data_IF_468994585466
#
_entry.id   IF_468994585466
#
_cell.length_a   1.000
_cell.length_b   1.000
_cell.length_c   1.000
_cell.angle_alpha   90.00
_cell.angle_beta   90.00
_cell.angle_gamma   90.00
#
_symmetry.space_group_name_H-M   'P 1'
#
loop_
_entity.id
_entity.type
_entity.pdbx_description
1 polymer ?
#
# COMPACT_ATOMS: atom_id res chain seq x y z
N UNK A 1 -23.60 72.86 2.41
CA UNK A 1 -23.43 72.02 3.71
C UNK A 1 -24.09 70.33 2.52
N UNK A 2 -23.58 69.13 3.25
CA UNK A 2 -23.96 68.32 3.07
C UNK A 2 -24.57 67.66 3.68
N UNK A 3 -25.62 66.90 3.30
CA UNK A 3 -25.51 65.44 3.96
C UNK A 3 -26.71 64.20 2.68
N UNK A 4 -25.62 63.45 2.55
CA UNK A 4 -26.00 62.00 1.10
C UNK A 4 -25.84 61.04 2.56
N UNK A 5 -27.59 60.62 2.48
CA UNK A 5 -27.83 59.00 3.60
C UNK A 5 -27.53 58.32 2.30
N UNK A 6 -26.20 57.30 2.45
CA UNK A 6 -26.32 56.08 1.53
C UNK A 6 -26.45 55.40 2.55
N UNK A 7 -27.54 54.48 2.80
CA UNK A 7 -28.07 53.65 3.50
C UNK A 7 -27.22 51.90 2.82
N UNK A 8 -26.76 51.57 2.96
CA UNK A 8 -26.43 50.16 2.70
C UNK A 8 -27.39 49.23 3.10
N UNK A 9 -27.68 48.44 2.69
CA UNK A 9 -28.56 47.14 2.99
C UNK A 9 -27.81 45.94 3.87
N UNK A 10 -27.47 45.95 5.27
CA UNK A 10 -27.43 44.71 5.95
C UNK A 10 -27.51 43.58 5.13
N UNK A 11 -26.19 42.76 5.06
CA UNK A 11 -26.29 41.41 4.29
C UNK A 11 -26.39 40.67 5.72
N UNK A 12 -27.53 39.55 5.58
CA UNK A 12 -27.75 38.98 6.43
C UNK A 12 -26.96 37.09 6.08
N UNK A 13 -26.43 37.57 7.07
CA UNK A 13 -25.54 35.98 7.25
C UNK A 13 -26.36 34.99 7.37
N UNK A 14 -26.86 34.50 6.44
CA UNK A 14 -28.19 33.07 6.95
C UNK A 14 -26.79 31.83 6.79
N UNK A 15 -26.71 31.32 7.96
CA UNK A 15 -26.24 30.27 8.46
C UNK A 15 -26.99 29.33 8.22
N UNK A 16 -26.63 28.63 7.12
CA UNK A 16 -27.69 27.27 6.61
C UNK A 16 -27.55 26.34 7.58
N UNK A 17 -28.23 25.55 8.35
CA UNK A 17 -27.89 24.77 9.17
C UNK A 17 -26.96 23.26 8.39
N UNK A 18 -26.05 22.47 8.37
CA UNK A 18 -25.37 21.83 8.22
C UNK A 18 -26.64 20.22 7.66
N UNK A 19 -26.70 20.64 6.66
CA UNK A 19 -27.45 19.35 6.02
C UNK A 19 -27.34 17.85 5.98
N UNK A 20 -27.22 17.15 7.49
CA UNK A 20 -26.65 15.77 7.37
C UNK A 20 -27.57 14.95 7.10
N UNK A 21 -27.08 14.95 5.17
CA UNK A 21 -28.03 14.34 4.32
C UNK A 21 -27.63 12.76 4.08
N UNK A 22 -28.23 12.02 4.04
CA UNK A 22 -28.12 10.67 4.00
C UNK A 22 -26.75 10.67 3.22
N UNK A 23 -26.03 11.52 1.90
CA UNK A 23 -25.25 10.93 1.14
C UNK A 23 -23.93 11.49 2.60
N UNK A 24 -23.83 12.23 2.80
CA UNK A 24 -22.74 12.74 4.35
C UNK A 24 -22.85 11.71 5.16
N UNK A 25 -23.98 10.59 5.63
CA UNK A 25 -23.64 9.75 6.82
C UNK A 25 -22.68 8.45 5.76
N UNK A 26 -23.41 8.33 4.60
CA UNK A 26 -22.53 7.07 3.75
C UNK A 26 -21.31 7.23 3.82
N UNK A 27 -20.86 8.64 2.87
CA UNK A 27 -19.86 9.06 3.27
C UNK A 27 -18.89 8.92 4.46
N UNK A 28 -19.23 9.63 5.46
CA UNK A 28 -18.27 9.45 6.48
C UNK A 28 -18.78 8.09 7.52
N UNK A 29 -19.25 7.19 7.28
CA UNK A 29 -19.92 5.35 7.59
C UNK A 29 -18.82 5.09 6.78
N UNK A 30 -18.43 5.31 5.83
CA UNK A 30 -17.11 4.58 4.44
C UNK A 30 -15.76 5.22 5.27
N UNK A 31 -15.92 6.31 5.69
CA UNK A 31 -14.18 7.00 5.90
C UNK A 31 -14.30 6.76 7.26
N UNK A 32 -14.59 6.36 8.41
CA UNK A 32 -14.81 6.46 9.97
C UNK A 32 -13.57 5.58 10.02
N UNK A 33 -13.19 5.97 11.00
CA UNK A 33 -12.04 5.22 11.80
C UNK A 33 -12.62 3.92 12.68
N UNK A 34 -12.19 2.60 12.14
CA UNK A 34 -12.67 1.12 12.51
C UNK A 34 -11.97 0.67 14.01
N UNK A 35 -10.81 1.29 13.55
CA UNK A 35 -9.64 0.72 15.04
C UNK A 35 -8.95 1.98 15.41
N UNK A 36 -8.63 2.54 16.37
CA UNK A 36 -8.07 3.52 17.40
C UNK A 36 -6.48 3.30 17.08
N UNK A 37 -5.17 3.70 17.09
CA UNK A 37 -4.01 3.75 17.07
C UNK A 37 -3.29 2.93 18.42
N UNK A 38 -2.55 1.82 18.33
CA UNK A 38 -2.60 0.98 19.63
C UNK A 38 -1.31 2.42 19.95
N UNK A 39 -1.16 2.58 19.90
CA UNK A 39 0.25 4.24 20.17
C UNK A 39 -0.75 5.28 20.75
N UNK A 40 -0.70 5.60 21.56
CA UNK A 40 -1.56 7.06 21.76
C UNK A 40 -0.89 7.95 21.02
N UNK A 41 -1.52 8.78 19.92
CA UNK A 41 -0.83 9.92 19.59
C UNK A 41 -0.01 10.98 20.15
N UNK A 42 -0.90 11.31 21.17
CA UNK A 42 -0.31 12.66 22.30
C UNK A 42 0.92 11.88 23.07
N UNK A 43 1.34 10.46 22.99
CA UNK A 43 2.36 9.84 23.56
C UNK A 43 3.50 10.11 22.81
N UNK A 44 3.39 9.75 20.80
CA UNK A 44 4.14 9.49 20.45
C UNK A 44 4.88 10.96 19.66
N UNK A 45 5.76 11.64 20.23
CA UNK A 45 6.85 12.95 19.20
C UNK A 45 7.12 12.50 18.05
N UNK A 46 7.34 11.37 17.71
CA UNK A 46 7.73 11.24 16.11
C UNK A 46 6.44 11.31 15.43
N UNK A 47 5.27 11.60 15.30
CA UNK A 47 4.42 11.97 14.36
C UNK A 47 4.86 13.33 13.92
N UNK A 48 5.35 14.30 14.67
CA UNK A 48 5.18 15.79 14.64
C UNK A 48 6.92 16.16 13.94
N UNK A 49 7.49 15.11 14.24
CA UNK A 49 9.03 14.91 13.28
C UNK A 49 8.95 14.58 12.15
N UNK A 50 8.29 13.18 11.93
CA UNK A 50 7.90 13.28 10.60
C UNK A 50 6.87 14.05 9.92
N UNK A 51 5.67 14.55 10.40
CA UNK A 51 5.40 15.63 9.63
C UNK A 51 5.83 17.09 9.41
N UNK A 52 6.69 17.86 10.28
CA UNK A 52 7.57 18.87 9.86
C UNK A 52 8.69 18.82 9.21
N UNK A 53 9.08 17.59 8.79
CA UNK A 53 10.21 16.52 7.72
C UNK A 53 9.70 15.84 6.76
N UNK A 54 8.02 16.46 6.21
CA UNK A 54 7.49 15.32 5.24
C UNK A 54 8.48 15.36 3.80
N UNK A 55 8.70 16.65 3.02
CA UNK A 55 9.27 16.81 1.90
C UNK A 55 10.72 15.48 1.67
N UNK A 56 11.09 15.43 3.63
CA UNK A 56 12.84 14.29 3.61
C UNK A 56 12.24 13.18 3.61
N UNK A 57 10.83 12.72 4.01
CA UNK A 57 10.57 11.56 4.40
C UNK A 57 9.37 10.98 2.59
N UNK A 58 8.89 11.88 1.77
CA UNK A 58 8.43 11.67 0.63
C UNK A 58 9.54 11.29 -0.17
N UNK A 59 10.99 12.31 -0.50
CA UNK A 59 11.75 11.65 -1.08
C UNK A 59 12.84 10.29 -0.79
N UNK A 60 12.58 10.05 0.70
CA UNK A 60 12.52 8.62 1.13
C UNK A 60 12.18 7.53 0.33
N UNK A 61 10.75 7.79 0.10
CA UNK A 61 9.87 6.84 0.15
C UNK A 61 10.04 6.81 -1.54
N UNK A 62 10.18 7.94 -2.70
CA UNK A 62 10.48 7.68 -4.15
C UNK A 62 11.88 6.71 -4.48
N UNK A 63 13.06 7.34 -3.55
CA UNK A 63 14.36 6.55 -3.80
C UNK A 63 14.17 5.20 -3.21
N UNK A 64 13.47 4.58 -2.35
CA UNK A 64 13.33 3.44 -2.06
C UNK A 64 12.07 2.73 -3.33
N UNK A 65 10.84 3.13 -3.83
CA UNK A 65 9.97 3.00 -4.60
C UNK A 65 11.45 2.72 -6.11
N UNK A 66 12.02 3.27 -6.02
CA UNK A 66 12.60 3.35 -7.49
C UNK A 66 14.35 2.42 -7.33
N UNK A 67 14.38 1.89 -6.14
CA UNK A 67 15.50 0.74 -5.70
C UNK A 67 15.55 -0.24 -6.34
N UNK A 68 16.53 -0.38 -7.16
CA UNK A 68 16.74 -1.89 -7.76
C UNK A 68 17.62 -2.67 -7.84
N UNK A 69 18.85 -2.35 -6.36
CA UNK A 69 19.90 -2.49 -5.64
C UNK A 69 19.42 -3.63 -4.65
N UNK A 70 20.10 -4.89 -4.21
CA UNK A 70 20.10 -5.58 -3.84
C UNK A 70 18.80 -6.37 -3.46
N UNK A 71 17.63 -6.26 -3.81
CA UNK A 71 16.38 -6.35 -3.97
C UNK A 71 15.84 -8.11 -3.83
N UNK A 72 14.41 -8.43 -3.20
CA UNK A 72 13.87 -9.94 -2.91
C UNK A 72 13.61 -10.64 -4.19
N UNK A 73 13.45 -9.68 -5.05
CA UNK A 73 12.49 -9.70 -6.02
C UNK A 73 14.01 -10.58 -7.62
N UNK A 74 13.57 -11.50 -8.20
CA UNK A 74 14.43 -11.86 -9.42
C UNK A 74 14.42 -10.43 -10.24
N UNK A 75 15.73 -10.75 -10.92
CA UNK A 75 16.46 -9.70 -12.00
C UNK A 75 15.54 -9.75 -13.06
N UNK A 76 14.49 -11.16 -13.18
CA UNK A 76 13.53 -11.26 -14.39
C UNK A 76 11.86 -10.95 -14.12
N UNK A 77 11.99 -10.60 -12.74
CA UNK A 77 10.22 -10.45 -12.42
C UNK A 77 9.57 -9.26 -13.14
N UNK A 78 8.04 -9.32 -13.23
CA UNK A 78 7.61 -8.37 -14.12
C UNK A 78 7.46 -6.96 -12.87
N UNK A 79 7.68 -7.56 -11.25
CA UNK A 79 7.45 -6.44 -10.69
C UNK A 79 8.62 -5.15 -10.87
N UNK A 80 9.93 -5.66 -10.60
CA UNK A 80 11.30 -5.22 -10.70
C UNK A 80 11.04 -4.27 -12.38
N UNK A 81 10.87 -5.14 -13.79
CA UNK A 81 10.84 -4.47 -14.67
C UNK A 81 9.74 -2.92 -14.64
N UNK A 82 8.87 -2.84 -14.23
CA UNK A 82 8.15 -1.99 -13.76
C UNK A 82 8.51 -0.59 -13.02
N UNK A 83 9.99 -0.84 -12.47
CA UNK A 83 10.62 0.27 -11.64
C UNK A 83 11.96 0.63 -12.56
N UNK A 84 12.11 0.13 -13.53
CA UNK A 84 13.66 0.26 -14.90
C UNK A 84 13.37 1.62 -14.66
N UNK A 85 14.42 2.44 -14.67
CA UNK A 85 14.77 3.78 -15.75
C UNK A 85 13.89 3.82 -17.40
N UNK A 86 13.17 4.66 -16.91
CA UNK A 86 12.37 5.25 -18.18
C UNK A 86 11.10 4.14 -18.48
N UNK A 87 10.62 3.36 -17.78
CA UNK A 87 9.69 2.43 -17.55
C UNK A 87 8.54 2.67 -17.23
N UNK A 88 9.05 3.70 -15.50
CA UNK A 88 7.89 4.08 -15.07
C UNK A 88 7.89 5.86 -14.97
N UNK A 89 6.11 6.30 -14.77
CA UNK A 89 6.18 7.68 -14.79
C UNK A 89 6.34 8.02 -13.23
N UNK A 90 7.10 9.20 -13.75
CA UNK A 90 8.31 9.87 -11.98
C UNK A 90 7.42 10.75 -11.41
N UNK A 91 5.72 11.08 -11.78
CA UNK A 91 4.62 12.06 -11.45
C UNK A 91 3.98 11.02 -10.67
N UNK A 92 3.81 9.65 -11.18
CA UNK A 92 3.07 8.69 -10.71
C UNK A 92 3.45 8.28 -8.66
N UNK A 93 4.67 8.17 -9.21
CA UNK A 93 5.57 7.68 -8.40
C UNK A 93 5.52 8.65 -7.31
N UNK A 94 5.76 9.66 -7.32
CA UNK A 94 5.81 10.53 -6.53
C UNK A 94 4.50 11.09 -6.01
N UNK A 95 3.67 10.63 -6.70
CA UNK A 95 2.17 11.03 -6.40
C UNK A 95 2.05 9.80 -5.19
N UNK A 96 2.23 8.72 -5.90
CA UNK A 96 1.80 7.10 -4.83
C UNK A 96 2.95 7.50 -3.58
N UNK A 97 3.83 8.27 -3.48
CA UNK A 97 4.76 8.14 -2.23
C UNK A 97 3.90 9.29 -1.24
N UNK A 98 3.53 10.20 -1.86
CA UNK A 98 2.84 11.67 -1.07
C UNK A 98 1.69 10.80 -0.37
N UNK A 99 0.78 9.82 -1.27
CA UNK A 99 -0.37 9.40 -0.51
C UNK A 99 -0.32 8.02 0.15
N UNK A 100 0.86 7.45 0.32
CA UNK A 100 1.73 6.69 1.34
C UNK A 100 2.15 7.32 2.63
N UNK A 101 2.86 8.67 2.61
CA UNK A 101 3.08 9.46 3.51
C UNK A 101 1.77 10.14 4.20
N UNK A 102 0.56 10.52 3.64
CA UNK A 102 -0.38 10.87 3.95
C UNK A 102 -1.12 10.09 4.62
N UNK A 103 -1.47 8.47 4.01
CA UNK A 103 -2.27 7.25 4.62
C UNK A 103 -1.49 7.12 6.09
N UNK A 104 -0.31 7.37 6.34
CA UNK A 104 0.69 6.97 7.39
C UNK A 104 0.46 7.78 8.82
N UNK A 105 0.67 9.29 8.08
CA UNK A 105 0.66 10.14 9.30
C UNK A 105 -1.01 10.29 9.88
N UNK A 106 -2.34 9.93 9.05
CA UNK A 106 -3.61 9.41 9.37
C UNK A 106 -3.73 8.25 10.36
N UNK A 107 -2.55 7.37 9.82
CA UNK A 107 -2.79 6.17 10.38
C UNK A 107 -2.69 6.32 12.06
N UNK A 108 -1.22 7.00 12.15
CA UNK A 108 -0.69 7.03 13.20
C UNK A 108 -1.62 8.07 13.71
N UNK A 109 -2.05 9.15 13.75
CA UNK A 109 -2.98 9.65 14.51
C UNK A 109 -4.55 9.44 14.42
N UNK A 110 -5.01 8.91 13.67
CA UNK A 110 -6.61 8.50 13.55
C UNK A 110 -6.75 7.07 13.87
N UNK A 111 -5.66 6.21 13.14
CA UNK A 111 -6.06 4.20 13.44
C UNK A 111 -6.62 3.98 12.05
N UNK A 112 -6.62 2.53 11.66
CA UNK A 112 -7.12 2.11 11.11
C UNK A 112 -8.13 2.45 10.23
N UNK A 113 -8.79 2.53 9.04
CA UNK A 113 -9.88 2.55 8.35
C UNK A 113 -9.18 1.17 7.46
N UNK A 114 -10.64 -0.08 7.73
CA UNK A 114 -10.83 -1.20 7.34
C UNK A 114 -11.68 -1.93 8.47
N UNK A 115 -12.27 -3.34 7.65
CA UNK A 115 -12.46 -4.19 8.65
C UNK A 115 -11.35 -4.82 9.37
N UNK A 116 -11.75 -5.49 10.89
CA UNK A 116 -10.41 -6.08 11.39
C UNK A 116 -9.54 -7.37 11.33
N UNK A 117 -9.92 -7.66 10.14
CA UNK A 117 -9.42 -8.76 9.58
C UNK A 117 -8.41 -8.64 8.58
N UNK A 118 -8.40 -7.26 7.99
CA UNK A 118 -7.30 -6.87 7.35
C UNK A 118 -5.96 -6.57 8.46
N UNK A 119 -6.33 -6.11 9.80
CA UNK A 119 -5.65 -5.29 10.33
C UNK A 119 -4.65 -6.28 11.03
N UNK A 120 -3.39 -6.91 10.39
CA UNK A 120 -2.53 -7.80 11.02
C UNK A 120 -1.72 -7.34 12.06
N UNK A 121 -1.10 -6.06 12.54
CA UNK A 121 -1.26 -5.15 13.53
C UNK A 121 -2.20 -5.42 14.82
N UNK A 122 -3.13 -5.87 14.89
CA UNK A 122 -4.05 -6.46 15.78
C UNK A 122 -3.78 -7.51 16.71
N UNK A 123 -3.00 -8.46 15.49
CA UNK A 123 -2.90 -10.01 15.78
C UNK A 123 -1.33 -10.03 14.78
N UNK A 124 -0.53 -9.18 15.50
CA UNK A 124 0.85 -9.61 14.88
C UNK A 124 1.32 -10.93 14.96
N UNK A 125 2.23 -12.08 13.81
CA UNK A 125 2.76 -13.20 14.01
C UNK A 125 4.38 -12.66 14.55
N UNK A 126 4.44 -13.95 15.31
CA UNK A 126 5.81 -14.06 16.32
C UNK A 126 7.03 -13.40 14.98
N UNK A 127 7.66 -11.93 15.83
CA UNK A 127 8.96 -11.71 14.70
C UNK A 127 8.22 -10.25 14.40
N UNK A 128 6.91 -10.02 14.43
CA UNK A 128 5.93 -8.75 13.58
C UNK A 128 5.74 -7.52 14.28
N UNK A 129 6.26 -8.25 15.89
CA UNK A 129 5.29 -7.39 17.12
C UNK A 129 5.59 -5.97 16.58
N UNK A 130 6.31 -5.34 16.50
CA UNK A 130 6.77 -4.14 15.85
C UNK A 130 5.61 -3.04 15.08
N UNK A 131 4.92 -3.92 14.13
CA UNK A 131 3.46 -3.20 13.29
C UNK A 131 2.68 -2.66 14.36
N UNK A 132 2.45 -3.59 15.45
CA UNK A 132 1.62 -3.02 16.67
C UNK A 132 2.15 -2.01 17.30
N UNK A 133 3.52 -2.05 17.76
CA UNK A 133 3.60 -1.37 19.01
C UNK A 133 4.82 0.05 18.23
N UNK A 134 5.25 0.24 16.98
CA UNK A 134 5.81 1.03 16.30
C UNK A 134 5.15 2.52 16.37
N UNK A 135 6.13 3.15 16.98
CA UNK A 135 5.74 4.62 16.70
C UNK A 135 5.98 5.57 15.40
N UNK A 136 5.65 6.56 14.86
CA UNK A 136 5.38 7.21 13.64
C UNK A 136 6.41 6.93 12.66
N UNK A 137 7.67 7.08 13.17
CA UNK A 137 9.13 6.95 13.07
C UNK A 137 9.57 5.79 12.70
N UNK A 138 9.24 5.07 13.33
CA UNK A 138 9.61 3.64 13.48
C UNK A 138 8.57 2.94 11.92
N UNK A 139 7.56 3.21 12.34
CA UNK A 139 6.72 3.05 11.08
C UNK A 139 6.87 3.45 9.74
N UNK A 140 7.33 4.86 9.53
CA UNK A 140 8.12 4.76 8.05
C UNK A 140 9.21 4.57 7.73
N UNK A 141 10.16 4.00 8.93
CA UNK A 141 11.28 3.20 8.34
C UNK A 141 11.11 1.70 7.72
N UNK A 142 9.98 1.16 8.75
CA UNK A 142 9.68 -0.10 8.22
C UNK A 142 8.51 -0.28 7.15
N UNK A 143 7.95 0.61 6.37
CA UNK A 143 7.38 1.61 5.03
C UNK A 143 8.08 1.55 3.70
N UNK A 144 9.49 1.87 4.43
CA UNK A 144 11.00 2.63 3.66
C UNK A 144 11.13 1.13 3.26
N UNK A 145 11.29 0.29 4.14
CA UNK A 145 12.09 -1.01 4.02
C UNK A 145 11.36 -2.01 2.91
N UNK A 146 10.29 -2.54 3.27
CA UNK A 146 9.46 -3.01 2.39
C UNK A 146 9.24 -2.61 1.08
N UNK A 147 9.34 -1.07 0.93
CA UNK A 147 9.36 -0.63 -0.90
C UNK A 147 11.10 -0.65 -1.61
N UNK A 148 12.27 -0.52 -0.20
CA UNK A 148 13.27 -0.39 -0.65
C UNK A 148 13.75 -2.02 -1.24
N UNK A 149 13.20 -2.94 -0.33
CA UNK A 149 13.87 -4.43 -0.97
C UNK A 149 12.64 -5.31 -2.06
N UNK A 150 11.65 -4.70 -2.13
CA UNK A 150 10.36 -5.73 -2.37
C UNK A 150 9.94 -5.11 -3.39
N UNK A 151 9.35 -4.89 -4.67
CA UNK A 151 9.10 -4.30 -5.88
C UNK A 151 7.78 -4.82 -6.12
N UNK A 152 7.00 -6.15 -5.53
CA UNK A 152 5.91 -6.52 -5.37
C UNK A 152 5.15 -5.34 -4.45
N UNK A 153 5.83 -4.96 -3.43
CA UNK A 153 5.07 -4.66 -2.32
C UNK A 153 4.73 -3.28 -3.54
N UNK A 154 5.79 -2.62 -4.18
CA UNK A 154 5.88 -1.30 -4.74
C UNK A 154 4.64 -1.15 -5.60
N UNK A 155 4.58 -2.60 -6.45
CA UNK A 155 3.76 -2.76 -7.50
C UNK A 155 2.40 -2.56 -6.93
N UNK A 156 2.18 -3.30 -6.27
CA UNK A 156 1.14 -3.28 -4.91
C UNK A 156 0.25 -1.88 -4.71
N UNK A 157 0.88 -0.90 -4.19
CA UNK A 157 0.74 0.29 -4.07
C UNK A 157 0.72 1.29 -4.87
N UNK A 158 0.77 0.88 -5.81
CA UNK A 158 1.16 1.99 -7.33
C UNK A 158 -0.62 2.44 -8.06
N UNK A 159 -0.90 1.26 -7.70
CA UNK A 159 -2.34 1.35 -8.45
C UNK A 159 -3.75 1.01 -7.64
N UNK A 160 -3.50 0.45 -6.22
CA UNK A 160 -4.41 0.27 -5.13
C UNK A 160 -4.38 1.10 -4.15
N UNK A 161 -4.91 2.37 -4.17
CA UNK A 161 -4.96 2.76 -2.32
C UNK A 161 -4.99 1.73 -0.64
N UNK A 162 -6.16 0.85 -1.66
CA UNK A 162 -6.55 -0.50 -0.77
C UNK A 162 -5.14 -0.26 0.25
N UNK A 163 -3.82 -1.17 -0.76
CA UNK A 163 -3.01 -1.58 -0.36
C UNK A 163 -1.85 -0.63 0.36
N UNK A 164 -1.96 0.54 -0.13
CA UNK A 164 -1.15 1.90 0.67
C UNK A 164 -1.61 1.34 2.00
N UNK A 165 -2.84 1.75 2.35
CA UNK A 165 -3.57 1.71 3.85
C UNK A 165 -3.29 0.27 4.61
N UNK A 166 -3.20 -0.92 3.67
CA UNK A 166 -2.51 -1.95 4.37
C UNK A 166 -1.01 -1.65 4.85
N UNK A 167 -0.51 -1.37 3.84
CA UNK A 167 0.99 -1.50 3.96
C UNK A 167 1.30 -0.46 4.90
N UNK A 168 1.05 0.74 5.22
CA UNK A 168 0.97 1.63 6.10
C UNK A 168 0.91 1.31 7.97
N UNK A 169 0.18 0.47 8.05
CA UNK A 169 -1.00 -0.09 8.92
C UNK A 169 0.22 -1.55 9.57
N UNK A 170 0.76 -2.18 8.71
CA UNK A 170 0.99 -3.11 8.85
C UNK A 170 2.37 -4.12 8.01
N UNK A 171 3.75 -2.70 7.89
CA UNK A 171 4.65 -3.01 6.73
C UNK A 171 5.41 -4.13 6.90
N UNK A 172 5.01 -5.03 7.96
CA UNK A 172 6.19 -5.96 7.96
C UNK A 172 5.61 -7.31 7.71
N UNK A 173 4.33 -7.47 8.74
CA UNK A 173 3.47 -8.65 7.90
C UNK A 173 3.09 -8.51 6.50
N UNK A 174 2.75 -7.18 5.79
CA UNK A 174 2.60 -6.98 4.29
C UNK A 174 3.75 -7.22 3.12
N UNK A 175 5.25 -6.84 3.83
CA UNK A 175 6.35 -7.41 2.71
C UNK A 175 6.46 -9.20 2.77
N UNK A 176 6.22 -9.87 4.15
CA UNK A 176 6.57 -11.38 4.73
C UNK A 176 5.45 -12.04 4.43
N UNK A 177 4.06 -11.95 3.79
CA UNK A 177 2.96 -11.45 2.75
C UNK A 177 3.58 -12.22 1.76
N UNK A 178 4.33 -11.19 1.07
CA UNK A 178 5.14 -11.11 -0.30
C UNK A 178 5.98 -12.25 -0.85
N UNK A 179 6.79 -12.63 0.46
CA UNK A 179 7.91 -13.59 0.47
C UNK A 179 6.90 -15.07 0.71
N UNK A 180 5.98 -15.16 1.39
CA UNK A 180 4.98 -16.37 1.43
C UNK A 180 4.30 -16.72 0.44
N UNK A 181 4.09 -15.68 -0.48
CA UNK A 181 3.26 -15.63 -1.57
C UNK A 181 4.27 -16.04 -2.89
N UNK A 182 5.48 -16.09 -3.41
CA UNK A 182 6.32 -16.36 -4.02
C UNK A 182 7.14 -17.36 -3.81
N UNK A 183 7.01 -17.82 -2.53
CA UNK A 183 7.08 -19.68 -2.71
C UNK A 183 6.11 -20.86 -2.68
N UNK A 184 4.59 -20.12 -2.30
CA UNK A 184 3.33 -20.69 -2.91
C UNK A 184 3.62 -20.45 -4.69
N UNK A 185 3.45 -19.63 -5.41
CA UNK A 185 3.67 -19.54 -6.45
C UNK A 185 4.58 -19.90 -7.41
N UNK A 186 6.17 -20.29 -6.78
CA UNK A 186 6.99 -21.17 -7.22
C UNK A 186 6.79 -22.64 -7.09
N UNK A 187 6.81 -23.32 -5.89
CA UNK A 187 5.27 -24.56 -6.13
C UNK A 187 4.82 -25.19 -6.92
N UNK A 188 3.67 -23.95 -7.45
CA UNK A 188 2.70 -23.65 -8.14
C UNK A 188 3.26 -24.34 -9.49
N UNK A 189 4.41 -23.21 -10.15
CA UNK A 189 4.81 -23.33 -11.33
C UNK A 189 5.64 -24.60 -11.75
N UNK A 190 6.56 -25.06 -10.08
CA UNK A 190 7.54 -26.40 -10.79
C UNK A 190 6.09 -27.49 -11.16
N UNK A 191 4.94 -27.59 -10.31
CA UNK A 191 3.86 -28.59 -10.76
C UNK A 191 3.25 -28.51 -11.76
N UNK A 192 3.29 -27.27 -12.64
CA UNK A 192 2.88 -27.03 -13.79
C UNK A 192 3.91 -27.50 -14.99
N UNK A 193 5.11 -27.34 -14.64
CA UNK A 193 6.39 -27.58 -15.36
C UNK A 193 6.26 -29.06 -15.46
N UNK A 194 6.01 -29.92 -14.43
CA UNK A 194 6.38 -30.91 -14.47
C UNK A 194 5.13 -31.80 -15.45
N UNK A 195 3.63 -31.36 -14.70
CA UNK A 195 3.15 -32.30 -15.31
C UNK A 195 2.69 -31.58 -17.06
N UNK A 196 3.56 -30.60 -17.39
CA UNK A 196 3.79 -30.33 -18.80
C UNK A 196 4.37 -31.39 -19.54
N UNK A 197 5.85 -31.65 -18.75
CA UNK A 197 6.74 -32.80 -19.28
C UNK A 197 5.81 -33.59 -19.34
N UNK A 198 5.38 -34.24 -18.17
CA UNK A 198 4.83 -35.49 -18.50
C UNK A 198 3.21 -35.67 -19.60
N UNK A 199 2.84 -34.92 -19.81
CA UNK A 199 1.83 -34.64 -21.33
C UNK A 199 2.62 -34.86 -22.08
N UNK A 200 3.63 -33.99 -22.50
CA UNK A 200 4.40 -34.29 -23.60
C UNK A 200 4.85 -35.54 -24.28
N UNK A 201 5.78 -36.47 -22.71
CA UNK A 201 6.31 -37.28 -22.96
C UNK A 201 5.14 -38.72 -23.23
N UNK A 202 3.76 -38.05 -22.88
CA UNK A 202 2.54 -39.54 -22.72
C UNK A 202 2.08 -39.04 -24.62
N UNK A 203 2.30 -37.85 -25.04
CA UNK A 203 1.88 -37.91 -26.32
C UNK A 203 2.75 -37.76 -27.45
N UNK A 204 3.85 -37.81 -27.16
CA UNK A 204 5.31 -38.47 -27.74
C UNK A 204 5.12 -40.15 -27.94
N UNK A 205 4.94 -40.66 -26.17
CA UNK A 205 4.68 -42.52 -26.49
C UNK A 205 3.29 -42.54 -27.66
N UNK A 206 2.06 -41.93 -27.72
CA UNK A 206 1.24 -42.11 -27.99
C UNK A 206 1.66 -42.32 -29.89
N UNK A 207 1.79 -41.05 -29.57
CA UNK A 207 2.59 -40.86 -31.29
C UNK A 207 3.16 -41.95 -31.75
N UNK A 208 4.05 -42.38 -31.25
CA UNK A 208 5.34 -43.50 -31.42
C UNK A 208 4.22 -45.06 -31.80
N UNK A 209 2.83 -45.57 -30.39
CA UNK A 209 1.97 -46.52 -30.90
C UNK A 209 1.18 -46.23 -31.64
N UNK A 210 1.03 -45.36 -32.67
CA UNK A 210 0.23 -44.93 -33.70
C UNK A 210 0.78 -45.03 -34.81
N UNK A 211 2.10 -45.04 -34.81
CA UNK A 211 3.02 -45.43 -36.09
C UNK A 211 3.04 -46.46 -35.92
N UNK A 212 3.34 -47.02 -34.94
CA UNK A 212 3.65 -49.18 -35.09
C UNK A 212 2.67 -49.98 -35.10
N UNK A 213 1.34 -49.00 -35.49
CA UNK A 213 0.41 -49.65 -35.80
C UNK A 213 0.00 -49.63 -37.23
N UNK A 214 0.59 -48.59 -37.78
CA UNK A 214 0.62 -48.34 -39.68
C UNK A 214 1.38 -48.78 -40.20
N UNK A 215 1.94 -49.52 -39.39
CA UNK A 215 3.55 -49.88 -40.18
C UNK A 215 3.38 -51.66 -40.12
#
# INVERSE_FOLDING_TARGET
>A
MSSSHDQRPELYNITLPAVNTRWDHARNYRRRVQQVPQVDPRSDPSILDVEQNAEFWVRQLVLAMINLEDIKDTENSSAAKMFLPEAYDSLLIEATCREIFLDLIDRCKNGFRGPAQFNKALKPQRGLEADQIADCGERILNVIDALMWNKRVCKDVLFEDWKIRLLVNHPLSYDKEKDSQKGSNDQRRKRLEAERERLKKIEEELLAYRLSLLG
#
